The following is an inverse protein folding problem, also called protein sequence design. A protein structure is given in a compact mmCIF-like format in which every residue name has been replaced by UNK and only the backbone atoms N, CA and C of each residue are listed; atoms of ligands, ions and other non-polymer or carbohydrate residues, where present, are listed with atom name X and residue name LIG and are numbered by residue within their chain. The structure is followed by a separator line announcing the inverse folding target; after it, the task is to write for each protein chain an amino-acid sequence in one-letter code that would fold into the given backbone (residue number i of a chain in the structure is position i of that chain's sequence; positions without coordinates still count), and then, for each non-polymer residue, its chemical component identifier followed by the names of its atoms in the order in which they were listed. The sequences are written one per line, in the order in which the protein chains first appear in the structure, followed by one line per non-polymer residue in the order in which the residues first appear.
data_IF_784025869498
#
_entry.id   IF_784025869498
#
_cell.length_a   1.000
_cell.length_b   1.000
_cell.length_c   1.000
_cell.angle_alpha   90.00
_cell.angle_beta   90.00
_cell.angle_gamma   90.00
#
_symmetry.space_group_name_H-M   'P 1'
#
loop_
_entity.id
_entity.type
_entity.pdbx_description
1 polymer ?
#
# COMPACT_ATOMS: atom_id res chain seq x y z
N UNK A 1 -10.14 -4.50 18.62
CA UNK A 1 -9.55 -5.70 17.45
C UNK A 1 -8.89 -5.72 17.14
N UNK A 2 -7.43 -6.38 16.96
CA UNK A 2 -6.50 -6.24 16.12
C UNK A 2 -6.74 -6.32 14.89
N UNK A 3 -6.08 -5.68 13.87
CA UNK A 3 -6.46 -6.00 12.10
C UNK A 3 -5.67 -6.70 11.74
N UNK A 4 -6.30 -8.11 11.02
CA UNK A 4 -5.50 -9.00 10.67
C UNK A 4 -5.23 -8.48 8.90
N UNK A 5 -3.74 -8.70 8.78
CA UNK A 5 -3.28 -8.04 7.74
C UNK A 5 -3.42 -9.23 6.30
N UNK A 6 -3.23 -10.27 7.09
CA UNK A 6 -3.71 -11.80 5.98
C UNK A 6 -4.56 -12.72 6.85
N UNK A 7 -5.79 -12.99 5.99
CA UNK A 7 -6.30 -13.64 7.09
C UNK A 7 -6.41 -14.92 6.48
N UNK A 8 -6.77 -16.27 7.60
CA UNK A 8 -6.44 -17.36 7.94
C UNK A 8 -5.86 -17.38 9.06
N UNK A 9 -5.31 -18.91 8.82
CA UNK A 9 -4.19 -19.24 10.04
C UNK A 9 -3.01 -19.29 10.25
N UNK A 10 -1.87 -19.94 10.98
CA UNK A 10 -0.36 -19.57 10.36
C UNK A 10 -0.42 -20.78 9.55
N UNK A 11 0.82 -20.54 8.98
CA UNK A 11 0.57 -21.17 7.67
C UNK A 11 2.07 -20.98 6.59
N UNK A 12 2.90 -22.15 5.93
CA UNK A 12 3.87 -21.74 5.02
C UNK A 12 2.77 -21.58 3.84
N UNK A 13 3.90 -20.97 2.99
CA UNK A 13 3.07 -19.84 2.03
C UNK A 13 4.07 -19.80 0.70
N UNK A 14 3.74 -20.90 -0.34
CA UNK A 14 5.00 -21.17 -1.48
C UNK A 14 4.97 -19.74 -2.64
N UNK A 15 5.71 -19.67 -2.80
CA UNK A 15 6.04 -18.46 -3.54
C UNK A 15 7.18 -19.00 -5.04
N UNK A 16 7.00 -20.08 -5.17
CA UNK A 16 7.92 -21.26 -6.26
C UNK A 16 7.28 -20.96 -7.76
N UNK A 17 6.10 -20.79 -7.76
CA UNK A 17 5.10 -20.81 -9.21
C UNK A 17 3.94 -19.47 -9.07
N UNK A 18 3.63 -18.60 -9.87
CA UNK A 18 2.78 -17.44 -10.57
C UNK A 18 1.50 -17.67 -9.46
N UNK A 19 1.09 -19.15 -9.59
CA UNK A 19 -0.43 -19.33 -9.19
C UNK A 19 -0.32 -19.10 -7.87
N UNK A 20 0.56 -19.72 -6.30
CA UNK A 20 0.94 -19.55 -5.73
C UNK A 20 1.18 -18.21 -4.80
N UNK A 21 1.96 -17.03 -5.94
CA UNK A 21 2.34 -15.80 -6.05
C UNK A 21 0.94 -14.97 -5.89
N UNK A 22 -0.10 -15.30 -6.90
CA UNK A 22 -1.09 -14.61 -7.10
C UNK A 22 -2.26 -15.34 -5.92
N UNK A 23 -2.26 -16.26 -5.22
CA UNK A 23 -3.31 -16.77 -4.76
C UNK A 23 -2.83 -16.39 -2.84
N UNK A 24 -1.57 -15.83 -2.99
CA UNK A 24 -1.20 -14.87 -1.85
C UNK A 24 -1.61 -13.39 -2.22
N UNK A 25 -1.43 -13.05 -3.40
CA UNK A 25 -1.27 -11.74 -3.14
C UNK A 25 -2.87 -11.47 -3.15
N UNK A 26 -3.70 -12.26 -3.61
CA UNK A 26 -5.39 -12.03 -3.80
C UNK A 26 -6.01 -11.85 -1.86
N UNK A 27 -5.33 -12.67 -0.95
CA UNK A 27 -5.24 -12.71 0.28
C UNK A 27 -5.17 -11.71 1.01
N UNK A 28 -3.80 -10.89 0.48
CA UNK A 28 -3.84 -9.85 1.10
C UNK A 28 -4.59 -8.47 1.36
N UNK A 29 -4.93 -8.54 2.44
CA UNK A 29 -5.95 -8.07 2.90
C UNK A 29 -5.46 -6.43 3.60
N UNK A 30 -4.60 -6.11 3.73
CA UNK A 30 -3.71 -4.45 3.88
C UNK A 30 -2.50 -4.42 3.69
N UNK A 31 -1.80 -3.31 3.25
CA UNK A 31 -0.58 -2.99 2.58
C UNK A 31 0.34 -3.77 3.93
N UNK A 32 0.50 -3.81 4.77
CA UNK A 32 1.31 -4.53 5.29
C UNK A 32 1.63 -5.73 5.29
N UNK A 33 0.59 -6.50 4.30
CA UNK A 33 0.87 -8.28 3.73
C UNK A 33 1.77 -7.95 3.04
N UNK A 34 2.23 -6.63 1.88
CA UNK A 34 3.18 -6.38 1.56
C UNK A 34 4.44 -6.33 1.96
N UNK A 35 4.72 -6.51 3.11
CA UNK A 35 6.13 -6.35 4.04
C UNK A 35 6.12 -4.70 4.23
N UNK A 36 5.10 -4.02 4.05
CA UNK A 36 5.41 -2.79 4.38
C UNK A 36 5.71 -2.44 5.99
N UNK A 37 5.52 -3.58 6.74
CA UNK A 37 5.79 -3.40 8.28
C UNK A 37 7.33 -3.76 8.69
N UNK A 38 8.49 -3.29 8.36
CA UNK A 38 9.48 -3.96 8.77
C UNK A 38 9.78 -4.65 9.95
N UNK A 39 9.00 -4.25 11.01
CA UNK A 39 9.30 -4.56 12.51
C UNK A 39 8.50 -5.69 12.77
N UNK A 40 7.83 -6.69 11.76
CA UNK A 40 7.17 -7.33 11.45
C UNK A 40 8.15 -8.45 11.02
N UNK A 41 9.24 -8.76 10.16
CA UNK A 41 9.77 -9.12 9.58
C UNK A 41 11.12 -10.43 10.14
N UNK A 42 10.95 -11.43 10.10
CA UNK A 42 12.02 -12.45 10.23
C UNK A 42 12.58 -12.83 9.16
N UNK A 43 13.76 -12.98 8.60
CA UNK A 43 13.89 -13.13 7.21
C UNK A 43 15.58 -14.37 7.45
N UNK A 44 16.12 -15.12 6.61
CA UNK A 44 17.58 -15.65 6.71
C UNK A 44 18.23 -15.16 6.65
N UNK A 45 19.33 -14.70 7.03
CA UNK A 45 20.36 -13.55 7.07
C UNK A 45 20.94 -13.69 5.78
N UNK A 46 21.62 -15.03 5.43
CA UNK A 46 22.24 -16.28 4.11
C UNK A 46 21.31 -15.56 2.93
N UNK A 47 19.94 -15.94 3.12
CA UNK A 47 19.10 -15.42 1.39
C UNK A 47 18.77 -14.12 1.74
N UNK A 48 18.93 -12.99 2.68
CA UNK A 48 18.83 -11.80 2.34
C UNK A 48 20.23 -11.23 1.87
N UNK A 49 21.21 -12.06 2.13
CA UNK A 49 22.60 -10.96 1.79
C UNK A 49 23.16 -11.65 0.47
N UNK A 50 22.35 -12.79 0.22
CA UNK A 50 22.51 -13.35 -1.66
C UNK A 50 21.45 -12.81 -2.70
N UNK A 51 20.10 -11.94 -1.85
CA UNK A 51 19.07 -11.51 -2.67
C UNK A 51 19.92 -9.98 -3.23
N UNK A 52 19.35 -9.83 -4.53
CA UNK A 52 19.21 -8.78 -5.35
C UNK A 52 18.97 -7.38 -4.73
N UNK A 53 19.38 -6.07 -4.50
CA UNK A 53 18.80 -4.95 -4.37
C UNK A 53 18.94 -3.69 -5.54
N UNK A 54 17.97 -3.48 -5.82
CA UNK A 54 18.07 -2.43 -6.84
C UNK A 54 18.14 -1.13 -6.51
N UNK A 55 18.99 -0.85 -7.05
CA UNK A 55 19.69 1.01 -6.73
C UNK A 55 18.64 2.01 -7.29
N UNK A 56 17.34 1.69 -7.88
CA UNK A 56 16.95 2.30 -8.48
C UNK A 56 15.55 2.42 -7.83
N UNK A 57 15.21 1.68 -6.33
CA UNK A 57 14.43 1.44 -5.85
C UNK A 57 14.82 2.23 -4.29
N UNK A 58 16.00 2.95 -4.28
CA UNK A 58 16.43 3.01 -2.69
C UNK A 58 15.19 4.60 -2.37
N UNK A 59 14.88 5.48 -2.76
CA UNK A 59 14.33 6.43 -2.60
C UNK A 59 12.51 6.03 -2.86
N UNK A 60 12.31 4.79 -3.04
CA UNK A 60 11.16 4.17 -2.92
C UNK A 60 10.07 3.99 -1.22
N UNK A 61 11.28 4.23 -0.85
CA UNK A 61 11.01 3.92 0.52
C UNK A 61 10.36 2.61 0.79
N UNK A 62 10.41 1.46 -0.04
CA UNK A 62 10.05 -0.17 -0.07
C UNK A 62 10.78 -0.59 -0.58
N UNK A 63 12.41 -0.09 -0.67
CA UNK A 63 13.46 -1.16 -1.58
C UNK A 63 13.33 -2.41 -0.47
N UNK A 64 12.92 -2.40 0.64
CA UNK A 64 12.92 -3.28 1.70
C UNK A 64 12.08 -4.37 1.21
N UNK A 65 10.98 -3.76 0.58
CA UNK A 65 9.72 -5.14 -0.04
C UNK A 65 10.12 -5.64 -1.27
N UNK A 66 11.07 -5.18 -1.92
CA UNK A 66 11.39 -5.46 -3.29
C UNK A 66 12.10 -6.84 -3.18
N UNK A 67 13.20 -6.37 -2.30
CA UNK A 67 14.21 -7.41 -1.27
C UNK A 67 13.51 -8.72 -1.02
N UNK A 68 12.44 -8.56 0.14
CA UNK A 68 11.65 -9.46 0.28
C UNK A 68 11.83 -10.50 -0.68
N UNK A 69 10.93 -9.84 -2.09
CA UNK A 69 9.79 -10.39 -2.66
C UNK A 69 11.00 -10.90 -3.77
N UNK A 70 12.24 -10.36 -4.13
CA UNK A 70 13.44 -10.72 -4.73
C UNK A 70 13.88 -12.23 -3.83
N UNK A 71 13.82 -11.88 -2.89
CA UNK A 71 14.81 -13.20 -1.95
C UNK A 71 13.34 -14.31 -2.09
N UNK A 72 12.06 -13.88 -2.13
CA UNK A 72 11.05 -14.70 -2.07
C UNK A 72 11.00 -15.96 -3.48
N UNK A 73 11.17 -14.41 -4.36
CA UNK A 73 11.35 -15.04 -5.76
C UNK A 73 12.21 -15.62 -6.46
N UNK A 74 13.48 -15.42 -6.23
CA UNK A 74 15.01 -16.24 -6.67
C UNK A 74 15.54 -17.29 -5.65
N UNK A 75 14.88 -17.40 -4.59
CA UNK A 75 15.03 -18.75 -3.35
C UNK A 75 14.42 -19.96 -4.32
N UNK A 76 15.43 -21.36 -4.01
CA UNK A 76 14.96 -22.63 -4.71
C UNK A 76 13.90 -22.66 -3.73
N UNK A 77 13.65 -22.33 -2.83
CA UNK A 77 12.56 -23.27 -1.45
C UNK A 77 11.80 -21.90 -1.19
N UNK A 78 11.53 -20.99 -2.61
CA UNK A 78 10.86 -19.42 -1.91
C UNK A 78 9.45 -19.56 -1.08
N UNK A 79 9.94 -19.59 0.38
CA UNK A 79 8.51 -19.91 1.76
C UNK A 79 8.73 -18.43 2.22
N UNK A 80 7.22 -18.49 2.73
CA UNK A 80 6.50 -17.61 3.66
C UNK A 80 6.18 -18.25 4.58
N UNK A 81 6.89 -18.31 6.07
CA UNK A 81 6.01 -18.88 7.02
C UNK A 81 5.56 -17.68 7.94
N UNK A 82 3.92 -17.77 7.06
CA UNK A 82 3.08 -16.64 8.25
C UNK A 82 2.67 -17.28 9.59
N UNK A 83 2.59 -15.99 10.54
CA UNK A 83 2.32 -16.38 12.35
C UNK A 83 1.31 -15.58 12.38
N UNK A 84 -0.05 -16.15 12.54
CA UNK A 84 -1.14 -15.26 13.10
C UNK A 84 -1.49 -15.05 14.01
N UNK A 85 -0.44 -14.10 14.96
CA UNK A 85 -0.36 -14.04 16.35
C UNK A 85 -0.01 -12.53 15.95
N UNK A 86 -0.54 -11.53 17.22
CA UNK A 86 -0.09 -9.89 17.06
C UNK A 86 1.43 -9.65 17.60
N UNK A 87 2.36 -10.30 17.12
CA UNK A 87 3.47 -10.36 17.96
C UNK A 87 4.19 -9.27 18.50
N UNK A 88 4.08 -7.90 17.45
CA UNK A 88 4.38 -6.52 17.41
C UNK A 88 3.40 -5.41 17.56
N UNK A 89 3.30 -4.76 18.59
CA UNK A 89 2.50 -3.43 18.90
C UNK A 89 3.26 -2.43 17.87
N UNK A 90 1.96 -2.15 16.72
CA UNK A 90 2.52 -1.09 15.83
C UNK A 90 1.52 0.62 16.57
N UNK A 91 2.41 1.30 16.85
CA UNK A 91 2.12 2.50 17.32
C UNK A 91 1.96 3.21 15.90
N UNK A 92 0.37 3.80 15.79
CA UNK A 92 -0.60 4.73 14.86
C UNK A 92 -0.21 6.37 14.91
N UNK A 93 0.53 6.91 14.37
CA UNK A 93 0.40 7.86 14.68
C UNK A 93 2.27 8.87 14.54
N UNK A 94 2.99 7.54 14.38
CA UNK A 94 4.32 8.04 14.50
C UNK A 94 4.67 8.22 13.02
N UNK A 95 3.54 8.23 12.11
CA UNK A 95 3.93 8.23 10.33
C UNK A 95 5.21 9.25 10.33
N UNK A 96 6.17 9.46 10.29
CA UNK A 96 7.56 10.33 10.60
C UNK A 96 7.57 10.89 8.57
N UNK A 97 6.55 10.35 7.88
CA UNK A 97 6.44 10.52 6.49
C UNK A 97 5.00 11.80 6.09
N UNK A 98 4.45 11.51 7.31
CA UNK A 98 2.95 13.08 7.56
C UNK A 98 3.49 14.06 7.61
N UNK A 99 4.77 14.77 7.58
CA UNK A 99 5.20 15.54 7.76
C UNK A 99 5.10 16.79 6.37
N UNK A 100 5.47 15.94 5.88
CA UNK A 100 4.81 16.36 4.15
C UNK A 100 3.53 16.88 4.08
N UNK A 101 2.87 16.27 4.52
CA UNK A 101 1.18 16.24 4.31
C UNK A 101 0.67 14.71 3.66
N UNK A 102 -0.62 14.97 3.53
CA UNK A 102 -1.50 13.83 3.02
C UNK A 102 -0.83 13.06 1.22
N UNK A 103 -1.32 14.65 0.65
CA UNK A 103 -0.48 14.24 -0.82
C UNK A 103 0.83 13.46 -1.02
N UNK A 104 1.89 13.86 0.10
CA UNK A 104 3.06 13.60 -0.20
C UNK A 104 3.11 11.72 0.25
N UNK A 105 2.53 11.66 1.58
CA UNK A 105 2.25 10.23 1.83
C UNK A 105 1.33 9.17 1.11
N UNK A 106 0.62 9.84 0.30
CA UNK A 106 -0.16 8.67 0.02
C UNK A 106 0.61 8.52 -1.50
N UNK A 107 1.06 9.98 -2.93
CA UNK A 107 1.80 9.47 -3.57
C UNK A 107 3.00 8.22 -3.15
N UNK A 108 3.74 8.71 -2.55
CA UNK A 108 5.07 7.32 -1.93
C UNK A 108 4.68 6.04 -1.74
N UNK A 109 3.31 6.01 -1.11
CA UNK A 109 2.95 4.44 -1.19
C UNK A 109 2.13 4.25 -2.99
N UNK A 110 1.61 4.87 -3.49
CA UNK A 110 0.93 4.54 -4.80
C UNK A 110 2.54 4.25 -5.65
N UNK A 111 3.59 5.56 -6.06
CA UNK A 111 4.76 5.03 -6.75
C UNK A 111 5.46 4.13 -5.91
N UNK A 112 6.03 3.88 -5.16
CA UNK A 112 6.70 3.08 -4.49
C UNK A 112 6.34 1.55 -4.77
N UNK A 113 5.23 1.42 -4.35
CA UNK A 113 4.44 0.05 -5.07
C UNK A 113 4.50 -0.33 -6.52
N UNK A 114 4.05 0.84 -6.97
CA UNK A 114 4.45 0.39 -8.42
C UNK A 114 5.82 0.17 -9.23
N UNK A 115 6.78 0.71 -8.58
CA UNK A 115 7.42 0.77 -8.97
C UNK A 115 8.26 -0.61 -8.55
N UNK A 116 7.99 -1.33 -7.52
CA UNK A 116 8.34 -2.47 -6.92
C UNK A 116 7.42 -3.47 -7.62
N UNK A 117 6.19 -3.25 -8.09
CA UNK A 117 5.87 -3.81 -8.93
C UNK A 117 6.07 -4.14 -10.49
N UNK A 118 6.41 -3.45 -11.01
CA UNK A 118 7.11 -2.83 -12.47
C UNK A 118 8.35 -3.90 -12.69
N UNK A 119 8.93 -3.66 -11.28
CA UNK A 119 10.99 -4.09 -11.08
C UNK A 119 10.39 -5.73 -11.07
N UNK A 120 9.92 -6.22 -10.19
CA UNK A 120 9.68 -8.02 -9.92
C UNK A 120 8.92 -8.68 -10.70
N UNK A 121 7.53 -7.73 -11.48
CA UNK A 121 6.88 -8.60 -12.22
C UNK A 121 6.31 -8.31 -13.67
N UNK A 122 6.56 -8.84 -14.56
CA UNK A 122 6.23 -8.84 -16.09
C UNK A 122 4.89 -8.55 -16.36
N UNK A 123 4.44 -7.99 -17.05
CA UNK A 123 2.85 -7.50 -17.63
C UNK A 123 2.29 -8.78 -17.77
N UNK A 124 1.30 -9.28 -16.43
CA UNK A 124 0.43 -10.64 -16.41
C UNK A 124 -0.49 -10.99 -14.86
N UNK A 125 -0.84 -11.56 -14.51
CA UNK A 125 -1.28 -12.22 -13.32
C UNK A 125 -0.64 -11.74 -11.78
N UNK A 126 0.86 -12.39 -12.37
CA UNK A 126 1.29 -11.57 -10.49
C UNK A 126 1.33 -10.20 -10.55
N UNK A 127 1.73 -9.71 -11.72
CA UNK A 127 1.56 -8.28 -11.33
C UNK A 127 0.44 -7.34 -11.07
N UNK A 128 -0.93 -8.42 -11.78
CA UNK A 128 -1.99 -7.69 -11.49
C UNK A 128 -2.72 -8.13 -9.89
N UNK A 129 -2.34 -9.31 -9.90
CA UNK A 129 -2.60 -9.61 -8.41
C UNK A 129 -2.14 -8.31 -7.60
N UNK A 130 -0.57 -7.97 -7.19
CA UNK A 130 0.15 -7.85 -6.69
C UNK A 130 -0.58 -5.98 -6.62
N UNK A 131 -0.71 -5.64 -8.00
CA UNK A 131 -1.41 -4.10 -7.41
C UNK A 131 -2.43 -3.93 -7.15
N UNK A 132 -3.17 -5.11 -7.39
CA UNK A 132 -4.70 -5.94 -6.38
C UNK A 132 -4.53 -5.16 -5.29
N UNK A 133 -3.58 -5.31 -4.57
CA UNK A 133 -3.61 -5.02 -3.43
C UNK A 133 -3.80 -3.44 -2.81
N UNK A 134 -2.98 -3.04 -3.32
CA UNK A 134 -2.80 -1.30 -3.61
C UNK A 134 -4.72 -1.37 -4.27
N UNK A 135 -5.29 -1.46 -5.08
CA UNK A 135 -6.72 -0.98 -5.36
C UNK A 135 -7.46 -1.31 -4.44
N UNK A 136 -7.64 -2.01 -3.60
CA UNK A 136 -8.47 -2.98 -2.22
C UNK A 136 -7.77 -1.90 -1.44
N UNK A 137 -6.64 -1.41 -1.12
CA UNK A 137 -6.62 -1.09 0.07
C UNK A 137 -6.89 1.04 0.47
N UNK A 138 -6.79 1.09 -1.01
CA UNK A 138 -7.01 2.59 -1.29
C UNK A 138 -8.46 2.83 -1.64
N UNK A 139 -9.07 3.51 -0.60
CA UNK A 139 -10.45 3.83 -0.57
C UNK A 139 -10.74 5.22 -1.40
N UNK A 140 -11.72 5.19 -2.44
CA UNK A 140 -11.97 5.86 -3.51
C UNK A 140 -11.87 7.39 -3.10
N UNK A 141 -12.51 7.72 -1.64
CA UNK A 141 -12.40 9.09 -1.14
C UNK A 141 -11.14 9.60 -0.90
N UNK A 142 -9.78 8.65 -0.17
CA UNK A 142 -8.56 9.46 -0.28
C UNK A 142 -8.46 10.06 -1.84
N UNK A 143 -8.74 9.06 -2.88
CA UNK A 143 -8.17 9.56 -4.00
C UNK A 143 -9.16 10.76 -4.35
N UNK A 144 -9.76 11.35 -4.07
CA UNK A 144 -10.63 12.58 -3.85
C UNK A 144 -9.95 13.77 -3.24
N UNK A 145 -9.57 13.10 -1.78
CA UNK A 145 -8.46 14.12 -1.47
C UNK A 145 -7.41 14.23 -2.18
N UNK A 146 -6.48 13.45 -2.89
CA UNK A 146 -5.29 13.24 -3.34
C UNK A 146 -5.32 14.15 -4.56
N UNK A 147 -6.42 14.40 -5.22
CA UNK A 147 -6.74 14.89 -6.34
C UNK A 147 -6.77 16.52 -5.46
N UNK A 148 -7.65 16.94 -4.60
CA UNK A 148 -7.97 18.19 -4.55
C UNK A 148 -6.33 18.51 -4.09
N UNK A 149 -5.76 17.86 -3.30
CA UNK A 149 -4.27 18.31 -2.80
C UNK A 149 -3.22 18.38 -3.74
N UNK A 150 -3.52 17.99 -4.66
CA UNK A 150 -2.81 18.20 -6.08
C UNK A 150 -2.35 19.74 -5.92
N UNK A 151 -0.93 19.86 -6.39
CA UNK A 151 -0.46 21.29 -6.83
C UNK A 151 -1.25 21.81 -8.17
N UNK A 152 -0.89 20.80 -9.24
CA UNK A 152 -1.53 21.37 -10.75
C UNK A 152 -1.73 20.41 -11.29
N UNK A 153 -2.15 20.64 -12.18
CA UNK A 153 -3.06 19.53 -13.46
C UNK A 153 -2.00 18.46 -13.48
N UNK A 154 -0.24 18.99 -13.95
CA UNK A 154 0.78 17.79 -14.27
C UNK A 154 0.97 16.90 -13.37
N UNK A 155 0.81 17.25 -11.63
CA UNK A 155 1.27 16.09 -10.81
C UNK A 155 -0.27 15.33 -10.60
N UNK A 156 -1.24 15.65 -10.39
CA UNK A 156 -2.20 15.05 -10.85
C UNK A 156 -2.00 14.45 -12.18
N UNK A 157 -1.79 14.00 -13.51
CA UNK A 157 -2.10 13.49 -14.53
C UNK A 157 -0.54 12.39 -14.10
N UNK A 158 0.27 12.50 -13.84
CA UNK A 158 1.35 11.87 -13.41
C UNK A 158 0.84 10.54 -12.17
N UNK A 159 0.12 11.25 -11.49
CA UNK A 159 -0.76 10.07 -10.00
C UNK A 159 -1.57 9.24 -10.89
N UNK A 160 -2.18 9.79 -11.47
CA UNK A 160 -3.65 9.40 -12.36
C UNK A 160 -3.16 8.19 -13.47
N UNK A 161 -1.94 8.62 -14.02
CA UNK A 161 -1.46 7.59 -15.06
C UNK A 161 -1.08 6.63 -14.27
N UNK A 162 -0.46 6.51 -13.23
CA UNK A 162 -0.21 5.50 -12.29
C UNK A 162 -1.33 4.55 -11.62
N UNK A 163 -2.72 5.37 -10.87
CA UNK A 163 -3.65 4.69 -10.89
C UNK A 163 -4.15 3.71 -12.17
N UNK A 164 -4.19 4.39 -13.23
CA UNK A 164 -4.79 3.44 -14.66
C UNK A 164 -3.75 2.04 -14.46
N UNK A 165 -2.64 1.64 -14.54
CA UNK A 165 -1.92 1.17 -14.70
C UNK A 165 -2.22 0.03 -13.44
N UNK A 166 -2.08 0.38 -11.85
CA UNK A 166 -2.82 -0.30 -11.20
C UNK A 166 -3.81 -0.97 -11.46
N UNK A 167 -4.53 -0.79 -12.13
CA UNK A 167 -6.04 -1.33 -12.37
C UNK A 167 -6.91 -0.89 -11.61
N UNK A 168 -7.10 0.34 -11.22
CA UNK A 168 -8.33 1.55 -10.82
C UNK A 168 -9.18 1.45 -12.01
N UNK A 169 -10.09 1.38 -11.68
CA UNK A 169 -11.53 1.71 -12.36
C UNK A 169 -11.67 3.09 -13.36
N UNK A 170 -11.91 2.89 -14.45
CA UNK A 170 -12.13 4.24 -15.04
C UNK A 170 -13.25 5.13 -14.29
N UNK A 171 -14.32 4.23 -14.61
CA UNK A 171 -15.61 5.12 -13.76
C UNK A 171 -15.15 6.14 -12.64
N UNK A 172 -14.58 5.09 -11.95
CA UNK A 172 -14.48 5.72 -10.41
C UNK A 172 -13.39 6.55 -10.63
N UNK A 173 -12.23 6.46 -11.35
CA UNK A 173 -11.46 7.47 -11.28
C UNK A 173 -12.00 9.13 -12.17
N UNK A 174 -12.69 8.84 -13.30
CA UNK A 174 -13.58 10.04 -13.72
C UNK A 174 -14.25 10.97 -12.32
N UNK A 175 -15.04 10.14 -11.67
CA UNK A 175 -16.07 10.39 -10.47
C UNK A 175 -14.84 11.34 -9.60
N UNK A 176 -13.38 10.33 -9.18
CA UNK A 176 -13.03 11.09 -8.51
C UNK A 176 -12.30 12.30 -9.16
N UNK A 177 -11.50 12.40 -10.37
CA UNK A 177 -11.21 13.99 -11.01
C UNK A 177 -12.50 15.11 -10.86
N UNK A 178 -13.94 14.91 -11.17
CA UNK A 178 -15.11 15.46 -10.70
C UNK A 178 -15.25 15.88 -9.46
N UNK A 179 -15.16 15.51 -8.18
CA UNK A 179 -15.55 15.51 -6.83
C UNK A 179 -13.96 16.37 -6.60
N UNK A 180 -13.17 15.74 -6.75
CA UNK A 180 -11.68 16.25 -6.28
C UNK A 180 -11.43 17.61 -6.84
N UNK A 181 -11.94 17.70 -8.13
CA UNK A 181 -11.50 19.11 -8.68
C UNK A 181 -12.82 20.39 -8.31
N UNK A 182 -13.57 19.87 -7.69
CA UNK A 182 -14.42 20.57 -7.01
C UNK A 182 -13.87 21.23 -5.53
N UNK A 183 -13.40 22.33 -5.34
CA UNK A 183 -12.87 23.07 -3.90
C UNK A 183 -13.85 23.29 -3.23
N UNK A 184 -15.03 23.44 -3.94
CA UNK A 184 -16.12 23.89 -2.81
C UNK A 184 -16.53 22.68 -2.03
N UNK A 185 -16.95 21.95 -2.77
CA UNK A 185 -17.59 20.36 -2.40
C UNK A 185 -16.02 19.43 -1.37
N UNK A 186 -15.41 19.87 -2.08
CA UNK A 186 -14.51 19.33 -1.01
C UNK A 186 -13.74 20.33 0.61
N UNK A 187 -13.78 21.09 0.26
CA UNK A 187 -13.75 21.86 1.96
C UNK A 187 -14.95 22.26 2.30
N UNK A 188 -15.85 21.58 2.00
CA UNK A 188 -17.47 21.44 2.61
C UNK A 188 -16.91 19.70 3.44
N UNK A 189 -16.61 19.08 2.57
CA UNK A 189 -16.33 17.69 3.06
C UNK A 189 -15.42 17.35 3.91
N UNK A 190 -14.10 18.12 3.62
CA UNK A 190 -12.89 18.16 4.69
C UNK A 190 -13.36 18.33 6.31
N UNK A 191 -14.13 20.07 6.11
CA UNK A 191 -14.85 20.61 7.49
C UNK A 191 -15.72 19.43 8.66
N UNK A 192 -16.84 18.90 7.30
CA UNK A 192 -17.71 18.40 8.13
C UNK A 192 -16.92 17.02 8.63
N UNK A 193 -15.58 16.47 7.76
CA UNK A 193 -15.08 15.41 8.54
C UNK A 193 -14.31 15.73 9.77
N UNK A 194 -13.61 17.10 9.50
CA UNK A 194 -12.89 17.70 10.85
C UNK A 194 -13.71 17.93 12.02
N UNK A 195 -15.43 18.27 11.70
CA UNK A 195 -16.24 18.48 12.51
C UNK A 195 -16.37 17.17 13.42
N UNK A 196 -16.50 15.69 12.95
CA UNK A 196 -17.21 15.06 13.22
C UNK A 196 -15.99 14.10 14.26
N UNK A 197 -14.69 14.21 13.90
CA UNK A 197 -13.74 13.93 14.60
C UNK A 197 -13.88 14.80 16.09
N UNK A 198 -13.93 16.09 15.88
CA UNK A 198 -13.63 16.44 17.26
C UNK A 198 -14.80 16.05 17.67
N UNK A 199 -15.93 16.23 17.76
CA UNK A 199 -17.17 15.60 17.74
C UNK A 199 -16.88 14.44 18.64
N UNK A 200 -16.40 13.34 17.88
CA UNK A 200 -15.84 11.84 18.72
C UNK A 200 -14.62 12.15 19.56
N UNK A 201 -13.62 12.90 19.14
CA UNK A 201 -12.40 13.21 20.36
C UNK A 201 -13.37 13.34 21.50
N UNK A 202 -14.10 14.62 22.07
CA UNK A 202 -14.71 14.68 23.09
C UNK A 202 -15.81 13.86 23.91
N UNK A 203 -16.32 13.36 22.64
CA UNK A 203 -17.14 11.88 23.38
C UNK A 203 -16.53 10.91 23.90
N UNK A 204 -15.24 10.58 23.33
CA UNK A 204 -14.34 9.52 23.83
C UNK A 204 -13.42 10.16 25.07
N UNK A 205 -13.55 11.31 25.17
CA UNK A 205 -12.37 12.29 27.04
C UNK A 205 -13.43 12.17 27.55
N UNK A 206 -14.79 12.01 27.64
CA UNK A 206 -15.99 12.50 28.69
C UNK A 206 -16.53 11.03 28.95
N UNK A 207 -15.55 9.77 28.91
CA UNK A 207 -16.32 8.57 29.41
C UNK A 207 -15.26 7.92 29.77
#
# INVERSE_FOLDING_TARGET
MARKWLPGEAREISFRNDADACAYFDQCAYLGSLFAFISSLIVRRSAWDAASYDIDLEDSYYSHVYKILRMLGDAEEGRLQYVDEALVLCRMGNDSFAHDGFFRRFETDIQGFARVGRALYPPGAVRQSFFGVLVRNIPWYRLTRLKYEARDEEQWQKILATLRELGFDQRMLTAVEIIGGNRLTMRALLRTHKLRQRLIKRFVWNT
#
